data_IF_021346327684
#
_entry.id   IF_021346327684
#
_cell.length_a   1.000
_cell.length_b   1.000
_cell.length_c   1.000
_cell.angle_alpha   90.00
_cell.angle_beta   90.00
_cell.angle_gamma   90.00
#
_symmetry.space_group_name_H-M   'P 1'
#
loop_
_entity.id
_entity.type
_entity.pdbx_description
1 polymer ?
#
# COMPACT_ATOMS: atom_id res chain seq x y z
N UNK A 1 4.89 32.31 -10.64
CA UNK A 1 5.57 31.28 -9.67
C UNK A 1 4.89 29.95 -9.56
N UNK A 2 5.07 28.65 -9.38
CA UNK A 2 4.31 27.65 -9.06
C UNK A 2 3.62 27.76 -7.34
N UNK A 3 2.89 28.22 -6.87
CA UNK A 3 2.54 27.90 -5.04
C UNK A 3 3.01 26.67 -4.72
N UNK A 4 4.63 26.23 -3.85
CA UNK A 4 4.25 25.39 -3.80
C UNK A 4 3.36 24.70 -2.71
N UNK A 5 2.82 23.74 -3.24
CA UNK A 5 1.92 23.35 -1.93
C UNK A 5 2.30 22.26 -1.01
N UNK A 6 2.03 23.07 0.22
CA UNK A 6 2.59 22.48 1.55
C UNK A 6 1.60 21.05 1.39
N UNK A 7 2.53 20.28 1.38
CA UNK A 7 1.82 19.07 2.26
C UNK A 7 1.66 18.29 3.47
N UNK A 8 0.86 18.61 4.20
CA UNK A 8 0.21 17.94 5.58
C UNK A 8 0.01 16.29 5.86
N UNK A 9 1.58 15.70 6.36
CA UNK A 9 1.41 14.45 5.76
C UNK A 9 0.69 13.62 7.09
N UNK A 10 0.36 12.43 6.80
CA UNK A 10 0.37 11.44 7.39
C UNK A 10 1.16 10.17 7.19
N UNK A 11 1.47 9.55 7.72
CA UNK A 11 2.04 8.44 7.80
C UNK A 11 1.91 7.11 8.11
N UNK A 12 1.46 6.39 7.24
CA UNK A 12 0.85 4.62 8.03
C UNK A 12 1.80 3.82 8.11
N UNK A 13 1.68 3.10 9.16
CA UNK A 13 2.43 2.07 9.56
C UNK A 13 1.96 0.64 9.64
N UNK A 14 1.99 -0.60 9.34
CA UNK A 14 1.13 -1.76 9.77
C UNK A 14 2.65 -2.51 10.08
N UNK A 15 2.27 -3.74 10.71
CA UNK A 15 2.76 -4.91 10.86
C UNK A 15 1.63 -6.29 11.19
N UNK A 16 1.38 -7.28 10.74
CA UNK A 16 0.64 -8.35 10.93
C UNK A 16 1.51 -9.47 11.46
N UNK A 17 1.08 -10.57 12.10
CA UNK A 17 1.89 -11.81 13.12
C UNK A 17 2.19 -12.34 11.60
N UNK A 18 1.43 -12.84 10.57
CA UNK A 18 1.73 -13.14 9.12
C UNK A 18 2.96 -12.77 8.32
N UNK A 19 3.55 -11.26 8.21
CA UNK A 19 4.76 -9.89 7.91
C UNK A 19 5.86 -10.60 8.89
N UNK A 20 5.37 -10.56 10.23
CA UNK A 20 6.85 -11.11 11.11
C UNK A 20 7.00 -13.18 10.66
N UNK A 21 6.30 -13.55 10.55
CA UNK A 21 6.69 -15.10 10.04
C UNK A 21 6.95 -15.68 8.91
N UNK A 22 6.71 -14.38 7.65
CA UNK A 22 7.15 -14.39 6.71
C UNK A 22 8.93 -13.37 6.07
N UNK A 23 9.18 -13.47 7.10
CA UNK A 23 10.65 -12.40 7.22
C UNK A 23 10.55 -11.36 6.65
N UNK A 24 9.50 -10.28 6.39
CA UNK A 24 9.45 -9.06 5.62
C UNK A 24 8.88 -8.04 6.80
N UNK A 25 9.59 -8.44 7.67
CA UNK A 25 9.69 -7.54 9.15
C UNK A 25 10.42 -6.22 8.96
N UNK A 26 10.40 -5.71 8.11
CA UNK A 26 10.69 -4.32 8.55
C UNK A 26 9.78 -3.43 9.96
N UNK A 27 10.57 -3.42 11.63
CA UNK A 27 9.61 -3.43 12.29
C UNK A 27 9.33 -1.88 12.24
N UNK A 28 8.14 -1.69 12.84
CA UNK A 28 7.05 -0.88 12.92
C UNK A 28 8.16 0.44 12.92
N UNK A 29 9.03 1.06 13.59
CA UNK A 29 10.16 1.73 14.32
C UNK A 29 11.06 1.91 13.04
N UNK A 30 11.47 0.90 11.93
CA UNK A 30 11.85 1.08 11.05
C UNK A 30 11.40 1.43 9.26
N UNK A 31 9.84 0.90 9.75
CA UNK A 31 9.15 1.90 8.62
C UNK A 31 8.63 3.21 8.91
N UNK A 32 8.36 3.63 10.29
CA UNK A 32 8.77 5.60 10.96
C UNK A 32 9.96 6.00 10.50
N UNK A 33 11.18 5.26 10.92
CA UNK A 33 11.79 6.13 10.41
C UNK A 33 11.94 6.34 8.73
N UNK A 34 11.69 5.66 7.99
CA UNK A 34 12.27 5.67 6.34
C UNK A 34 11.34 6.71 5.86
N UNK A 35 9.82 6.71 6.73
CA UNK A 35 8.55 7.26 6.36
C UNK A 35 8.98 8.65 6.90
N UNK A 36 9.14 8.85 8.03
CA UNK A 36 9.65 10.43 8.96
C UNK A 36 11.03 10.79 7.59
N UNK A 37 11.75 10.11 7.02
CA UNK A 37 13.03 10.80 6.70
C UNK A 37 12.68 11.36 5.21
N UNK A 38 11.73 10.42 4.57
CA UNK A 38 11.68 11.11 3.42
C UNK A 38 10.75 12.45 3.28
N UNK A 39 9.72 12.32 4.10
CA UNK A 39 8.83 13.39 4.48
C UNK A 39 9.39 14.63 4.64
N UNK A 40 10.65 14.39 5.44
CA UNK A 40 11.89 15.72 5.75
C UNK A 40 12.57 15.99 4.93
N UNK A 41 12.90 14.92 3.70
CA UNK A 41 13.36 15.71 2.36
C UNK A 41 12.97 16.31 1.49
N UNK A 42 11.60 15.76 1.81
CA UNK A 42 10.54 16.57 0.74
C UNK A 42 10.10 17.88 0.91
N UNK A 43 10.61 18.43 2.52
CA UNK A 43 10.18 19.69 2.91
C UNK A 43 8.59 19.83 3.23
N UNK A 44 8.00 18.48 3.66
CA UNK A 44 6.25 18.51 4.00
C UNK A 44 6.48 18.54 5.60
N UNK A 45 5.28 19.09 5.75
CA UNK A 45 4.66 18.89 7.59
C UNK A 45 3.96 17.25 7.55
N UNK A 46 5.07 16.97 8.16
CA UNK A 46 4.21 15.16 8.85
C UNK A 46 3.60 16.16 10.61
N UNK A 47 2.27 15.97 10.03
CA UNK A 47 0.72 15.52 11.42
C UNK A 47 1.16 14.96 12.05
N UNK A 48 0.87 13.63 12.05
CA UNK A 48 0.49 12.71 13.00
C UNK A 48 1.09 10.78 11.60
N UNK A 49 1.78 10.09 12.73
CA UNK A 49 1.68 8.62 12.61
C UNK A 49 0.67 7.78 13.09
N UNK A 50 0.14 7.31 12.11
CA UNK A 50 -0.67 6.23 12.38
C UNK A 50 0.02 4.56 12.54
N UNK A 51 0.23 3.97 13.35
CA UNK A 51 0.42 2.20 13.71
C UNK A 51 -0.89 1.48 13.78
N UNK A 52 -0.92 0.71 12.78
CA UNK A 52 -1.71 -0.88 13.46
C UNK A 52 -0.86 -1.70 13.90
N UNK A 53 -0.14 -2.20 14.72
CA UNK A 53 0.62 -2.90 15.34
C UNK A 53 -0.37 -4.42 15.59
N UNK A 54 0.24 -5.54 14.36
CA UNK A 54 -0.69 -6.73 14.76
C UNK A 54 -2.22 -6.78 13.94
N UNK A 55 -2.30 -5.91 13.54
CA UNK A 55 -3.27 -5.92 12.42
C UNK A 55 -3.23 -6.63 10.91
N UNK A 56 -4.61 -7.41 10.77
CA UNK A 56 -4.32 -7.29 9.37
C UNK A 56 -4.32 -7.01 8.34
N UNK A 57 -4.08 -6.75 7.03
CA UNK A 57 -4.33 -5.94 6.10
C UNK A 57 -5.58 -6.40 5.32
N UNK A 58 -6.10 -7.24 5.51
CA UNK A 58 -7.36 -8.17 4.24
C UNK A 58 -8.71 -7.08 4.41
N UNK A 59 -8.72 -6.09 5.58
CA UNK A 59 -10.12 -5.57 6.19
C UNK A 59 -9.56 -3.83 6.33
N UNK A 60 -10.17 -2.83 6.04
CA UNK A 60 -10.08 -1.65 6.90
C UNK A 60 -10.55 -1.17 8.32
N UNK A 61 -11.13 -2.21 9.06
CA UNK A 61 -11.82 -2.49 10.53
C UNK A 61 -10.25 -1.84 11.53
N UNK A 62 -9.33 -1.60 11.46
CA UNK A 62 -8.32 -1.42 12.04
C UNK A 62 -7.98 0.49 12.70
N UNK A 63 -7.83 0.20 13.78
CA UNK A 63 -8.48 1.78 14.50
C UNK A 63 -7.61 2.59 14.09
N UNK A 64 -6.23 2.88 13.62
CA UNK A 64 -5.59 3.71 12.86
C UNK A 64 -5.66 4.28 11.79
N UNK A 65 -6.11 2.76 10.89
CA UNK A 65 -6.50 3.62 9.40
C UNK A 65 -7.24 3.87 9.45
N UNK A 66 -8.78 3.88 10.02
CA UNK A 66 -9.74 4.61 10.41
C UNK A 66 -9.43 5.92 11.08
N UNK A 67 -8.91 6.37 11.70
CA UNK A 67 -8.70 7.27 12.25
C UNK A 67 -7.87 8.00 10.96
N UNK A 68 -6.72 7.83 10.45
CA UNK A 68 -6.17 8.08 9.39
C UNK A 68 -7.09 8.46 8.10
N UNK A 69 -8.27 8.21 8.09
CA UNK A 69 -9.20 8.15 6.98
C UNK A 69 -10.19 9.10 7.36
N UNK A 70 -10.71 9.28 8.41
CA UNK A 70 -11.24 10.37 8.88
C UNK A 70 -10.71 11.86 9.04
N UNK A 71 -9.07 12.17 9.40
CA UNK A 71 -8.20 13.02 9.56
C UNK A 71 -7.78 13.62 8.24
N UNK A 72 -7.92 12.37 7.10
CA UNK A 72 -7.73 13.38 5.68
C UNK A 72 -9.17 13.41 4.93
N UNK A 73 -10.20 13.39 5.68
CA UNK A 73 -11.48 13.33 5.16
C UNK A 73 -11.60 14.96 6.04
N UNK A 74 -11.15 15.13 7.19
CA UNK A 74 -11.82 16.21 7.34
C UNK A 74 -11.07 17.10 7.10
N UNK A 75 -9.76 17.24 6.37
CA UNK A 75 -8.67 17.99 5.72
C UNK A 75 -7.59 18.40 6.87
N UNK A 76 -7.37 17.51 7.83
CA UNK A 76 -6.11 17.49 8.41
C UNK A 76 -5.02 17.43 7.78
N UNK A 77 -4.98 16.23 7.54
CA UNK A 77 -3.97 15.83 6.61
C UNK A 77 -4.26 15.92 4.92
N UNK A 78 -3.34 16.01 3.83
CA UNK A 78 -3.80 15.99 2.79
C UNK A 78 -2.82 14.80 1.75
N UNK A 79 -1.99 14.13 3.10
CA UNK A 79 -0.95 13.33 1.83
C UNK A 79 -0.86 12.51 3.19
N UNK A 80 -0.79 10.89 2.67
CA UNK A 80 -1.30 10.10 3.01
C UNK A 80 0.43 9.27 2.33
N UNK A 81 1.36 8.50 3.02
CA UNK A 81 2.63 7.99 2.51
C UNK A 81 2.33 6.72 4.10
N UNK A 82 2.63 5.76 2.80
CA UNK A 82 2.86 4.42 3.55
C UNK A 82 4.72 3.66 2.52
N UNK A 83 5.05 3.19 3.50
CA UNK A 83 6.19 1.86 2.85
C UNK A 83 5.94 1.37 1.45
N UNK A 84 4.78 0.49 1.38
CA UNK A 84 4.23 -0.11 0.35
C UNK A 84 2.24 -0.22 0.47
N UNK A 85 1.87 -0.87 -0.36
CA UNK A 85 0.36 -0.73 -0.70
C UNK A 85 -0.04 -1.86 0.26
N UNK A 86 0.60 -2.95 0.12
CA UNK A 86 -0.03 -4.05 1.28
C UNK A 86 -0.23 -3.20 2.76
N UNK A 87 0.96 -2.71 2.83
CA UNK A 87 0.70 -1.69 3.94
C UNK A 87 -0.69 -1.08 4.55
N UNK A 88 -0.82 -0.34 3.35
CA UNK A 88 -2.39 0.32 3.65
C UNK A 88 -3.55 -0.66 3.43
N UNK A 89 -3.57 -1.70 2.78
CA UNK A 89 -4.55 -2.91 2.51
C UNK A 89 -4.61 -3.90 1.59
N UNK A 90 -4.66 -5.30 1.42
CA UNK A 90 -4.42 -6.33 0.75
C UNK A 90 -5.67 -6.23 0.31
N UNK A 91 -6.90 -5.80 0.38
CA UNK A 91 -8.06 -5.54 -0.33
C UNK A 91 -7.89 -4.97 -1.79
N UNK A 92 -7.50 -5.59 -2.11
CA UNK A 92 -6.91 -4.56 -3.83
C UNK A 92 -8.45 -3.75 -4.21
N UNK A 93 -9.57 -4.14 -3.71
CA UNK A 93 -11.39 -3.49 -4.40
C UNK A 93 -10.92 -2.39 -3.40
N UNK A 94 -10.77 -2.79 -2.16
CA UNK A 94 -11.50 -1.62 -1.48
C UNK A 94 -9.70 -0.26 -1.24
N UNK A 95 -8.98 -1.04 -1.88
CA UNK A 95 -8.04 -0.11 -1.61
C UNK A 95 -7.50 0.84 -2.98
N UNK A 96 -8.57 0.10 -4.26
CA UNK A 96 -8.35 0.74 -5.26
C UNK A 96 -9.63 1.66 -5.05
N UNK A 97 -11.04 1.29 -4.91
CA UNK A 97 -11.83 2.39 -4.72
C UNK A 97 -10.85 4.31 -3.46
N UNK A 98 -10.38 3.83 -2.58
CA UNK A 98 -9.42 5.06 -2.09
C UNK A 98 -8.89 5.81 -2.51
N UNK A 99 -7.55 4.75 -3.55
CA UNK A 99 -6.84 5.86 -4.31
C UNK A 99 -7.33 6.34 -5.45
N UNK A 100 -8.22 5.73 -5.87
CA UNK A 100 -8.70 5.82 -7.61
C UNK A 100 -9.57 6.63 -7.17
N UNK A 101 -10.46 6.73 -6.52
CA UNK A 101 -11.74 7.40 -6.36
C UNK A 101 -12.40 8.49 -4.92
N UNK A 102 -12.06 7.66 -3.53
CA UNK A 102 -11.85 8.54 -2.56
C UNK A 102 -10.99 9.83 -2.43
N UNK A 103 -9.50 9.66 -2.40
CA UNK A 103 -8.92 10.38 -1.96
C UNK A 103 -8.49 11.29 -3.40
N UNK A 104 -9.02 11.12 -4.47
CA UNK A 104 -8.95 12.24 -5.40
C UNK A 104 -9.98 12.92 -5.06
N UNK A 105 -11.09 12.49 -5.26
CA UNK A 105 -12.10 13.50 -4.55
C UNK A 105 -12.23 14.15 -3.43
N UNK A 106 -11.30 14.30 -2.55
CA UNK A 106 -10.98 14.73 -1.36
C UNK A 106 -9.44 15.01 -1.21
N UNK A 107 -9.35 15.82 -2.49
CA UNK A 107 -7.76 16.10 -2.90
C UNK A 107 -6.47 15.38 -2.19
N UNK A 108 -7.07 14.69 -2.15
CA UNK A 108 -6.03 13.50 -0.86
C UNK A 108 -4.75 12.82 -1.71
N UNK A 109 -3.73 13.08 -1.63
CA UNK A 109 -2.31 12.70 -2.42
C UNK A 109 -2.01 11.24 -1.40
N UNK A 110 -1.92 10.36 -2.51
CA UNK A 110 -1.54 9.10 -2.06
C UNK A 110 0.15 8.64 -2.70
N UNK A 111 1.00 8.24 -1.45
CA UNK A 111 2.16 7.93 -1.99
C UNK A 111 2.39 6.27 -1.26
N UNK A 112 2.99 5.13 -2.01
CA UNK A 112 3.43 3.57 -1.47
C UNK A 112 4.98 3.77 -2.48
N UNK A 113 5.98 4.27 -1.03
CA UNK A 113 7.32 4.10 -1.83
C UNK A 113 7.59 2.59 -2.39
N UNK A 114 7.69 1.99 -1.83
CA UNK A 114 8.41 0.73 -2.39
C UNK A 114 7.54 0.30 -3.73
N UNK A 115 6.28 0.62 -4.17
CA UNK A 115 5.68 0.03 -5.67
C UNK A 115 6.06 1.54 -5.79
N UNK A 116 6.13 2.47 -6.07
CA UNK A 116 6.30 3.88 -6.95
C UNK A 116 5.14 4.26 -7.24
N UNK A 117 3.89 3.83 -6.40
CA UNK A 117 2.58 4.92 -6.57
C UNK A 117 2.53 6.23 -5.96
N UNK A 118 2.62 7.06 -6.73
CA UNK A 118 2.23 9.01 -6.60
C UNK A 118 1.39 8.97 -7.11
N UNK A 119 0.03 9.42 -6.67
CA UNK A 119 -1.34 9.37 -7.02
C UNK A 119 -1.16 11.61 -7.56
N UNK A 120 -0.37 12.27 -7.63
CA UNK A 120 -0.01 13.01 -7.83
C UNK A 120 1.07 13.41 -9.52
N UNK A 121 0.96 12.31 -9.71
CA UNK A 121 2.12 12.16 -10.90
C UNK A 121 1.31 11.38 -12.26
N UNK A 122 -0.04 11.45 -11.77
CA UNK A 122 -1.38 10.64 -12.95
C UNK A 122 -1.79 11.50 -13.79
N UNK A 123 -1.78 12.54 -13.29
CA UNK A 123 -1.93 13.79 -14.91
C UNK A 123 -0.64 14.26 -15.23
N UNK A 124 0.34 14.04 -15.40
CA UNK A 124 1.42 14.09 -16.21
C UNK A 124 2.04 12.99 -17.07
N UNK A 125 1.26 11.48 -16.83
CA UNK A 125 1.64 10.64 -17.89
C UNK A 125 0.78 9.71 -17.29
N UNK A 126 -0.75 9.88 -18.28
CA UNK A 126 -1.83 9.50 -18.56
C UNK A 126 -2.29 8.12 -19.39
N UNK A 127 -0.65 8.15 -20.10
CA UNK A 127 -0.71 6.61 -20.60
C UNK A 127 0.07 5.73 -19.89
N UNK A 128 1.11 5.57 -18.98
CA UNK A 128 1.87 4.80 -17.87
C UNK A 128 1.57 4.62 -16.84
N UNK A 129 0.24 5.33 -16.22
CA UNK A 129 -0.14 5.00 -15.13
C UNK A 129 -1.08 3.88 -14.98
N UNK A 130 -0.81 2.85 -15.08
CA UNK A 130 -2.22 1.55 -14.80
C UNK A 130 -2.75 2.00 -13.59
N UNK A 131 -3.88 2.38 -13.47
CA UNK A 131 -4.97 2.14 -12.49
C UNK A 131 -4.31 1.20 -11.15
N UNK A 132 -4.32 1.51 -9.74
CA UNK A 132 -4.11 0.60 -8.70
C UNK A 132 -5.07 -0.48 -9.24
N UNK A 133 -6.19 -0.45 -9.45
CA UNK A 133 -6.65 -2.25 -9.32
C UNK A 133 -6.13 -2.91 -10.40
N UNK A 134 -5.64 -2.63 -11.68
CA UNK A 134 -4.48 -3.04 -12.68
C UNK A 134 -3.55 -3.07 -12.19
N UNK A 135 -2.63 -2.52 -11.42
CA UNK A 135 -1.08 -3.36 -10.65
C UNK A 135 -1.55 -4.27 -9.27
N UNK A 136 -2.64 -4.04 -8.98
CA UNK A 136 -2.97 -5.05 -8.02
C UNK A 136 -3.09 -6.20 -8.42
N UNK A 137 -4.01 -6.55 -9.75
CA UNK A 137 -4.37 -7.80 -10.33
C UNK A 137 -2.90 -8.73 -11.04
N UNK A 138 -2.37 -7.35 -11.63
CA UNK A 138 -1.20 -8.14 -12.18
C UNK A 138 -0.08 -8.92 -11.10
N UNK A 139 -0.14 -8.24 -9.81
CA UNK A 139 0.60 -8.42 -8.53
C UNK A 139 0.35 -10.07 -8.12
N UNK A 140 -1.47 -9.97 -7.87
CA UNK A 140 -1.73 -11.26 -7.71
C UNK A 140 -1.61 -12.70 -8.92
N UNK A 141 -1.82 -11.97 -9.93
CA UNK A 141 -1.42 -12.97 -11.24
C UNK A 141 -0.26 -13.80 -11.34
N UNK A 142 0.58 -12.37 -10.83
CA UNK A 142 2.18 -13.00 -10.61
C UNK A 142 2.62 -14.45 -9.55
N UNK A 143 2.26 -13.65 -8.37
CA UNK A 143 1.94 -13.96 -6.85
C UNK A 143 1.27 -15.65 -7.03
N UNK A 144 0.60 -15.57 -7.61
CA UNK A 144 -0.96 -17.12 -7.74
C UNK A 144 0.26 -18.09 -8.48
N UNK A 145 0.88 -17.24 -9.67
CA UNK A 145 1.47 -18.14 -10.09
C UNK A 145 2.53 -18.58 -9.66
N UNK A 146 3.34 -18.28 -9.01
CA UNK A 146 4.65 -18.56 -8.43
C UNK A 146 4.72 -19.82 -7.36
N UNK A 147 3.20 -19.73 -6.36
CA UNK A 147 2.51 -20.67 -5.90
C UNK A 147 2.45 -21.97 -6.76
N UNK A 148 1.32 -21.76 -7.28
CA UNK A 148 0.74 -22.77 -8.49
C UNK A 148 2.48 -23.68 -8.72
N UNK A 149 3.29 -23.01 -9.37
CA UNK A 149 4.34 -23.78 -10.28
C UNK A 149 5.13 -24.23 -8.88
N UNK A 150 5.47 -23.48 -7.44
CA UNK A 150 5.90 -24.42 -6.01
C UNK A 150 5.04 -25.86 -5.99
N UNK A 151 3.64 -25.59 -5.91
CA UNK A 151 2.88 -26.77 -5.68
C UNK A 151 3.69 -27.73 -6.82
N UNK A 152 3.21 -27.41 -7.98
CA UNK A 152 3.73 -28.36 -9.18
C UNK A 152 5.13 -29.10 -8.77
N UNK A 153 5.81 -28.03 -9.05
CA UNK A 153 7.08 -28.52 -8.21
C UNK A 153 7.44 -29.58 -7.50
N UNK A 154 6.49 -29.31 -6.17
CA UNK A 154 6.93 -29.98 -5.10
C UNK A 154 5.54 -31.73 -5.52
N UNK A 155 4.87 -31.35 -6.16
CA UNK A 155 4.26 -32.39 -6.14
C UNK A 155 4.65 -33.38 -7.75
N UNK A 156 5.50 -32.92 -8.48
CA UNK A 156 6.11 -33.97 -9.11
C UNK A 156 7.43 -34.46 -8.49
N UNK A 157 8.07 -33.87 -7.31
CA UNK A 157 8.97 -34.49 -6.85
C UNK A 157 8.56 -35.57 -6.00
N UNK A 158 7.68 -35.34 -5.27
CA UNK A 158 6.52 -36.61 -4.64
C UNK A 158 5.93 -37.40 -5.50
N UNK A 159 6.21 -37.92 -6.70
CA UNK A 159 5.76 -38.71 -7.49
C UNK A 159 3.95 -38.17 -7.86
N UNK A 160 3.69 -37.34 -7.87
CA UNK A 160 2.02 -37.10 -7.85
C UNK A 160 1.98 -36.26 -9.19
N UNK A 161 1.41 -37.13 -9.96
CA UNK A 161 0.72 -36.42 -11.36
C UNK A 161 -0.29 -35.41 -11.13
N UNK A 162 -0.46 -34.10 -11.38
CA UNK A 162 -1.89 -33.44 -11.49
C UNK A 162 -1.55 -33.36 -13.21
N UNK A 163 -2.64 -34.22 -13.72
CA UNK A 163 -2.90 -33.82 -15.20
C UNK A 163 -3.96 -33.31 -14.60
N UNK A 164 -4.32 -32.30 -15.17
CA UNK A 164 -5.24 -31.96 -15.84
C UNK A 164 -6.15 -32.33 -17.10
N UNK A 165 -6.88 -33.18 -16.80
CA UNK A 165 -7.61 -33.72 -18.32
C UNK A 165 -8.13 -32.60 -18.70
N UNK A 166 -7.91 -33.09 -20.25
CA UNK A 166 -8.80 -32.54 -21.26
C UNK A 166 -10.25 -32.35 -20.99
#
# INVERSE_FOLDING_TARGET
MAKQTIYNAGIYVRLSQEDMRAGESLSIEHQKLILTKYVREQGWNLVDTYVDDGFSGTDFNRPSVQRLLSDAQTGRINLIICKDLSRFGRNYIEVGQYIDYIFPLHNIRFIALNDNVDTANRDSNAMEMMPVINLFNEWHASSTSKKIKAVNLANAKAGKYTCANA
#
